data_IF_898308640693
#
_entry.id   IF_898308640693
#
_cell.length_a   1.000
_cell.length_b   1.000
_cell.length_c   1.000
_cell.angle_alpha   90.00
_cell.angle_beta   90.00
_cell.angle_gamma   90.00
#
_symmetry.space_group_name_H-M   'P 1'
#
loop_
_entity.id
_entity.type
_entity.pdbx_description
1 polymer ?
#
# COMPACT_ATOMS: atom_id res chain seq x y z
N UNK A 1 9.86 -4.22 4.99
CA UNK A 1 9.83 -5.59 5.14
C UNK A 1 11.15 -6.32 4.51
N UNK A 2 12.08 -5.68 5.23
CA UNK A 2 13.68 -6.27 5.57
C UNK A 2 14.29 -5.57 7.49
N UNK A 3 14.74 -6.26 7.71
CA UNK A 3 15.78 -5.66 8.47
C UNK A 3 16.96 -4.46 8.03
N UNK A 4 16.09 -3.04 8.69
CA UNK A 4 17.36 -2.10 8.47
C UNK A 4 18.78 -2.04 8.81
N UNK A 5 19.80 -1.81 8.21
CA UNK A 5 21.43 -1.83 8.22
C UNK A 5 21.30 -0.74 9.78
N UNK A 6 22.06 -1.42 11.08
CA UNK A 6 22.52 -1.11 11.92
C UNK A 6 21.29 -1.17 13.04
N UNK A 7 20.26 -1.78 12.52
CA UNK A 7 19.39 -1.93 13.86
C UNK A 7 19.85 -2.82 14.85
N UNK A 8 20.73 -3.86 14.91
CA UNK A 8 21.57 -4.29 15.64
C UNK A 8 22.31 -4.08 16.85
N UNK A 9 22.70 -2.77 15.99
CA UNK A 9 23.62 -1.82 16.87
C UNK A 9 22.73 -1.02 18.23
N UNK A 10 21.42 -1.25 18.02
CA UNK A 10 20.62 -0.40 18.89
C UNK A 10 20.16 -1.38 20.13
N UNK A 11 20.32 -0.66 21.61
CA UNK A 11 20.36 -1.25 22.76
C UNK A 11 18.71 -1.35 22.79
N UNK A 12 17.61 -1.83 22.61
CA UNK A 12 16.55 -2.01 23.18
C UNK A 12 15.88 -2.99 23.91
N UNK A 13 14.62 -3.43 24.82
CA UNK A 13 14.63 -4.32 25.03
C UNK A 13 13.08 -5.18 24.21
N UNK A 14 13.23 -4.57 23.31
CA UNK A 14 12.33 -5.30 21.95
C UNK A 14 12.38 -4.80 20.85
N UNK A 15 12.42 -5.32 19.76
CA UNK A 15 12.53 -4.95 18.55
C UNK A 15 11.35 -5.31 17.86
N UNK A 16 10.28 -4.61 17.11
CA UNK A 16 8.77 -5.09 16.78
C UNK A 16 8.88 -5.25 14.93
N UNK A 17 9.05 -6.52 14.73
CA UNK A 17 9.30 -6.51 13.56
C UNK A 17 7.96 -6.60 12.40
N UNK A 18 8.10 -6.54 11.01
CA UNK A 18 7.19 -6.35 10.04
C UNK A 18 6.17 -7.92 10.13
N UNK A 19 6.82 -9.25 10.26
CA UNK A 19 6.53 -9.81 10.11
C UNK A 19 7.11 -11.60 10.86
N UNK A 20 6.46 -12.20 11.17
CA UNK A 20 7.42 -13.61 11.43
C UNK A 20 8.06 -13.93 10.67
N UNK A 21 8.06 -13.81 9.38
CA UNK A 21 8.77 -14.51 7.86
C UNK A 21 9.83 -13.99 7.64
N UNK A 22 10.29 -12.37 8.91
CA UNK A 22 11.61 -12.38 8.69
C UNK A 22 12.08 -12.19 9.98
N UNK A 23 11.82 -13.19 11.12
CA UNK A 23 12.55 -13.39 12.09
C UNK A 23 13.98 -14.34 11.53
N UNK A 24 14.09 -14.77 11.14
CA UNK A 24 14.93 -15.55 10.44
C UNK A 24 16.92 -14.44 10.16
N UNK A 25 16.03 -13.38 9.10
CA UNK A 25 16.90 -12.48 9.01
C UNK A 25 17.46 -11.55 9.80
N UNK A 26 16.50 -10.97 11.04
CA UNK A 26 16.89 -10.36 12.27
C UNK A 26 17.80 -11.15 13.37
N UNK A 27 17.69 -12.48 12.78
CA UNK A 27 18.28 -13.49 14.06
C UNK A 27 20.08 -13.36 13.35
N UNK A 28 20.17 -13.56 11.81
CA UNK A 28 21.24 -13.94 11.42
C UNK A 28 21.76 -12.43 11.27
N UNK A 29 21.42 -11.12 12.12
CA UNK A 29 22.03 -10.12 12.38
C UNK A 29 22.03 -9.57 13.57
N UNK A 30 21.70 -11.14 14.57
CA UNK A 30 22.48 -10.75 15.82
C UNK A 30 21.65 -10.18 17.24
N UNK A 31 20.19 -10.47 16.65
CA UNK A 31 19.25 -9.57 17.57
C UNK A 31 18.68 -11.09 18.42
N UNK A 32 18.37 -10.95 19.71
CA UNK A 32 18.42 -11.78 20.02
C UNK A 32 16.39 -11.99 19.67
N UNK A 33 16.59 -13.68 20.02
CA UNK A 33 14.83 -13.76 20.11
C UNK A 33 13.82 -13.70 20.90
N UNK A 34 14.48 -13.40 22.06
CA UNK A 34 13.51 -13.05 22.70
C UNK A 34 13.08 -11.71 22.98
N UNK A 35 13.97 -11.02 21.99
CA UNK A 35 13.88 -9.26 21.89
C UNK A 35 12.94 -9.30 20.49
N UNK A 36 12.37 -10.23 20.01
CA UNK A 36 11.91 -10.11 18.40
C UNK A 36 10.77 -10.10 18.68
N UNK A 37 9.86 -9.69 18.15
CA UNK A 37 8.41 -9.62 18.31
C UNK A 37 7.86 -8.81 16.83
N UNK A 38 7.27 -9.95 16.27
CA UNK A 38 6.62 -10.31 14.93
C UNK A 38 5.46 -9.45 14.45
N UNK A 39 4.76 -8.14 15.74
CA UNK A 39 3.54 -7.81 15.49
C UNK A 39 2.93 -6.71 13.98
N UNK A 40 3.85 -7.00 13.31
CA UNK A 40 3.44 -5.92 12.30
C UNK A 40 4.20 -4.72 11.86
N UNK A 41 3.51 -3.70 11.13
CA UNK A 41 3.70 -2.39 10.72
C UNK A 41 2.94 -1.52 11.43
N UNK A 42 2.16 -0.39 12.28
CA UNK A 42 1.38 -0.18 12.89
C UNK A 42 0.51 0.83 12.00
N UNK A 43 -0.44 0.68 11.76
CA UNK A 43 -1.60 1.78 11.05
C UNK A 43 -2.43 2.79 11.82
N UNK A 44 -2.42 3.43 11.15
CA UNK A 44 -3.54 4.45 11.77
C UNK A 44 -5.22 4.07 11.96
N UNK A 45 -6.01 3.93 12.54
CA UNK A 45 -7.45 3.64 12.78
C UNK A 45 -8.20 4.07 11.71
N UNK A 46 -8.01 4.92 10.88
CA UNK A 46 -8.95 5.13 9.81
C UNK A 46 -8.35 3.85 8.53
N UNK A 47 -7.80 3.04 8.62
CA UNK A 47 -7.41 1.84 8.03
C UNK A 47 -7.87 0.74 8.40
N UNK A 48 -8.00 0.62 9.83
CA UNK A 48 -8.18 -0.79 10.52
C UNK A 48 -10.06 -0.70 10.65
N UNK A 49 -10.25 0.23 11.39
CA UNK A 49 -11.94 1.02 11.51
C UNK A 49 -12.79 0.67 10.49
N UNK A 50 -13.96 -0.36 10.42
CA UNK A 50 -15.10 -0.49 9.51
C UNK A 50 -15.01 0.86 8.89
N UNK A 51 -15.52 1.15 7.92
CA UNK A 51 -16.00 2.18 7.03
C UNK A 51 -16.70 1.98 6.11
N UNK A 52 -18.20 1.98 5.58
CA UNK A 52 -19.08 1.49 4.66
C UNK A 52 -18.40 2.20 3.73
N UNK A 53 -18.72 1.39 2.20
CA UNK A 53 -18.48 2.23 0.84
C UNK A 53 -19.14 3.39 0.41
N UNK A 54 -20.15 3.76 1.16
CA UNK A 54 -21.06 4.70 0.71
C UNK A 54 -20.36 6.10 1.61
N UNK A 55 -20.05 5.60 2.82
CA UNK A 55 -19.26 6.79 3.51
C UNK A 55 -17.76 7.25 3.07
N UNK A 56 -17.29 5.81 2.35
CA UNK A 56 -16.02 6.52 1.85
C UNK A 56 -15.88 7.17 0.75
N UNK A 57 -17.24 7.14 0.09
CA UNK A 57 -17.55 7.70 -1.46
C UNK A 57 -17.67 9.00 -1.16
N UNK A 58 -18.60 9.28 0.01
CA UNK A 58 -19.08 10.68 0.09
C UNK A 58 -17.31 11.34 0.82
N UNK A 59 -17.02 10.84 2.05
CA UNK A 59 -15.58 11.61 2.47
C UNK A 59 -14.70 11.88 1.33
N UNK A 60 -14.48 11.14 0.04
CA UNK A 60 -13.39 10.92 -0.97
C UNK A 60 -13.73 11.83 -2.30
N UNK A 61 -15.39 11.71 -2.05
CA UNK A 61 -15.77 12.72 -3.32
C UNK A 61 -16.37 12.43 -4.46
N UNK A 62 -16.74 10.52 -3.95
CA UNK A 62 -15.97 10.01 -5.59
C UNK A 62 -17.62 8.98 -5.74
N UNK A 63 -17.99 8.91 -6.66
CA UNK A 63 -19.01 8.58 -7.21
C UNK A 63 -18.82 7.02 -6.67
N UNK A 64 -20.06 6.50 -5.39
CA UNK A 64 -20.10 5.25 -5.08
C UNK A 64 -20.55 3.84 -6.13
N UNK A 65 -21.06 4.15 -6.95
CA UNK A 65 -21.33 3.23 -8.36
C UNK A 65 -19.87 3.05 -9.33
N UNK A 66 -19.31 4.00 -9.63
CA UNK A 66 -18.09 3.33 -9.87
C UNK A 66 -16.73 2.62 -9.68
N UNK A 67 -16.01 1.69 -10.38
CA UNK A 67 -14.80 1.03 -9.69
C UNK A 67 -13.63 2.14 -9.97
N UNK A 68 -12.66 2.03 -9.18
CA UNK A 68 -12.02 3.22 -9.11
C UNK A 68 -10.39 2.38 -9.12
N UNK A 69 -9.27 2.81 -10.03
CA UNK A 69 -7.96 2.55 -10.01
C UNK A 69 -7.50 3.68 -9.33
N UNK A 70 -6.70 3.56 -8.07
CA UNK A 70 -6.08 4.28 -6.80
C UNK A 70 -5.09 4.11 -7.57
N UNK A 71 -4.21 5.53 -7.81
CA UNK A 71 -2.63 6.14 -8.37
C UNK A 71 -1.91 6.44 -7.73
N UNK A 72 -0.82 5.96 -6.58
CA UNK A 72 0.02 7.02 -5.95
C UNK A 72 1.59 6.58 -5.66
N UNK A 73 1.92 7.29 -6.50
CA UNK A 73 3.36 7.49 -6.59
C UNK A 73 4.53 8.04 -5.32
N UNK A 74 3.75 8.59 -4.37
CA UNK A 74 4.83 9.16 -3.26
C UNK A 74 5.01 10.55 -3.67
N UNK A 75 5.98 11.05 -3.39
CA UNK A 75 7.13 12.64 -3.97
C UNK A 75 8.13 11.86 -5.00
N UNK A 76 8.51 11.03 -6.04
CA UNK A 76 9.62 10.68 -6.35
C UNK A 76 8.94 10.63 -8.13
N UNK A 77 9.53 10.48 -8.85
CA UNK A 77 9.69 9.90 -10.35
C UNK A 77 8.29 10.55 -10.91
N UNK A 78 8.20 12.47 -11.37
CA UNK A 78 6.85 12.72 -11.99
C UNK A 78 6.91 12.01 -13.54
N UNK A 79 7.89 11.66 -13.89
CA UNK A 79 8.31 11.04 -15.31
C UNK A 79 7.68 9.65 -15.14
N UNK A 80 7.86 8.78 -14.97
CA UNK A 80 7.13 7.59 -14.41
C UNK A 80 5.80 7.07 -14.57
N UNK A 81 5.32 8.21 -13.39
CA UNK A 81 4.23 8.32 -12.75
C UNK A 81 2.89 9.13 -13.86
N UNK A 82 3.90 9.79 -14.73
CA UNK A 82 2.90 10.46 -15.93
C UNK A 82 2.87 9.56 -17.28
N UNK A 83 4.06 8.10 -17.22
CA UNK A 83 3.62 7.03 -18.01
C UNK A 83 2.54 6.46 -17.82
N UNK A 84 2.69 5.89 -16.88
CA UNK A 84 1.77 5.10 -15.66
C UNK A 84 0.43 5.58 -16.05
N UNK A 85 0.25 6.62 -15.66
CA UNK A 85 -0.94 7.36 -15.22
C UNK A 85 -1.92 7.16 -17.44
N UNK A 86 -1.03 7.74 -18.23
CA UNK A 86 -1.35 7.62 -19.24
C UNK A 86 -1.26 6.38 -20.47
N UNK A 87 -0.94 5.19 -19.81
CA UNK A 87 -1.05 3.88 -19.80
C UNK A 87 -2.44 3.63 -19.83
N UNK A 88 -2.95 4.00 -17.93
CA UNK A 88 -4.33 3.18 -18.05
C UNK A 88 -5.18 4.26 -18.62
N UNK A 89 -4.76 5.39 -18.57
CA UNK A 89 -5.66 6.83 -19.13
C UNK A 89 -6.36 6.38 -21.04
N UNK A 90 -5.07 5.28 -21.64
CA UNK A 90 -5.24 4.69 -22.87
C UNK A 90 -6.02 3.32 -22.80
N UNK A 91 -5.39 3.02 -21.90
CA UNK A 91 -6.66 1.66 -21.32
C UNK A 91 -7.81 1.58 -20.93
N UNK A 92 -8.49 2.52 -20.77
CA UNK A 92 -10.00 2.69 -19.58
C UNK A 92 -10.59 3.84 -19.75
N UNK A 93 -10.05 4.26 -21.16
CA UNK A 93 -10.68 5.68 -21.19
C UNK A 93 -12.06 5.54 -21.78
N UNK A 94 -12.54 3.95 -22.67
CA UNK A 94 -13.66 4.08 -23.11
C UNK A 94 -14.74 3.46 -22.19
N UNK A 95 -14.31 2.83 -20.97
CA UNK A 95 -15.19 2.55 -19.94
C UNK A 95 -16.17 3.06 -18.96
N UNK A 96 -17.39 3.53 -19.10
CA UNK A 96 -17.45 4.57 -18.74
C UNK A 96 -17.64 4.22 -16.96
N UNK A 97 -17.47 2.75 -16.38
CA UNK A 97 -17.19 2.16 -15.22
C UNK A 97 -16.20 2.28 -14.42
N UNK A 98 -15.06 2.58 -15.00
CA UNK A 98 -13.67 2.87 -14.19
C UNK A 98 -13.39 3.86 -14.29
N UNK A 99 -13.33 4.88 -13.27
CA UNK A 99 -12.27 6.27 -13.16
C UNK A 99 -11.16 5.36 -12.17
N UNK A 100 -10.12 6.69 -12.43
CA UNK A 100 -8.72 6.55 -12.30
C UNK A 100 -8.75 7.90 -11.29
N UNK A 101 -8.23 7.55 -10.25
CA UNK A 101 -7.84 8.57 -9.27
C UNK A 101 -6.39 8.50 -8.94
N UNK A 102 -5.82 9.98 -8.88
CA UNK A 102 -4.44 10.14 -8.51
C UNK A 102 -3.83 10.95 -7.57
N UNK A 103 -3.19 10.54 -6.67
CA UNK A 103 -2.92 10.73 -5.57
C UNK A 103 -1.84 11.97 -5.99
N UNK A 104 -1.51 12.83 -6.33
CA UNK A 104 -0.41 13.83 -6.72
C UNK A 104 0.69 13.78 -5.67
N UNK A 105 0.05 14.33 -3.84
CA UNK A 105 0.63 14.37 -2.97
C UNK A 105 1.57 16.02 -3.03
N UNK A 106 2.15 16.46 -2.87
CA UNK A 106 3.01 17.62 -3.10
C UNK A 106 3.43 18.11 -4.46
N UNK A 107 3.62 17.31 -5.62
CA UNK A 107 3.67 17.62 -6.75
C UNK A 107 2.51 18.20 -7.48
N UNK A 108 2.61 19.45 -7.76
CA UNK A 108 2.21 20.32 -7.79
C UNK A 108 1.99 21.01 -9.39
N UNK A 109 2.88 20.25 -9.86
CA UNK A 109 3.43 20.14 -11.63
C UNK A 109 2.39 18.82 -11.78
N UNK A 110 2.02 17.77 -11.20
CA UNK A 110 1.44 16.74 -11.78
C UNK A 110 0.09 17.21 -11.60
N UNK A 111 -0.45 17.45 -10.31
CA UNK A 111 -2.12 17.91 -10.17
C UNK A 111 -2.20 19.09 -11.05
N UNK A 112 -1.16 20.26 -11.41
CA UNK A 112 -2.15 21.05 -12.44
C UNK A 112 -2.12 20.45 -13.76
N UNK A 113 -0.82 19.32 -14.08
CA UNK A 113 -1.22 18.83 -15.24
C UNK A 113 -2.18 18.10 -16.09
N UNK A 114 -2.88 17.19 -14.54
CA UNK A 114 -4.29 16.68 -14.79
C UNK A 114 -5.33 16.87 -14.46
N UNK A 115 -5.51 18.04 -13.28
CA UNK A 115 -6.59 18.65 -13.21
C UNK A 115 -7.74 19.53 -14.33
N UNK A 116 -8.73 19.02 -14.29
CA UNK A 116 -9.80 19.46 -15.52
C UNK A 116 -9.38 18.98 -16.72
N UNK A 117 -8.35 18.39 -17.11
CA UNK A 117 -7.72 17.56 -18.21
C UNK A 117 -8.60 16.70 -18.82
N UNK A 118 -8.77 15.57 -17.82
CA UNK A 118 -9.98 14.42 -17.73
C UNK A 118 -10.86 14.21 -17.49
N UNK A 119 -12.02 15.45 -17.25
CA UNK A 119 -13.34 15.46 -16.27
C UNK A 119 -13.80 14.19 -16.07
N UNK A 120 -13.97 13.37 -16.49
CA UNK A 120 -14.91 12.38 -16.80
C UNK A 120 -14.26 11.13 -16.46
N UNK A 121 -13.01 10.73 -15.96
CA UNK A 121 -11.72 9.70 -16.11
C UNK A 121 -11.00 10.20 -15.14
N UNK A 122 -10.15 11.12 -15.07
CA UNK A 122 -9.23 11.04 -14.12
C UNK A 122 -9.27 12.14 -12.95
N UNK A 123 -9.99 11.83 -11.65
CA UNK A 123 -9.82 12.59 -10.60
C UNK A 123 -8.57 12.58 -9.95
N UNK A 124 -8.07 14.15 -10.07
CA UNK A 124 -6.34 14.32 -9.54
C UNK A 124 -6.59 14.99 -8.12
N UNK A 125 -5.96 14.19 -7.05
CA UNK A 125 -5.74 15.00 -5.90
C UNK A 125 -4.65 14.93 -5.32
N UNK A 126 -4.36 16.39 -4.72
CA UNK A 126 -3.46 16.95 -4.09
C UNK A 126 -3.31 16.10 -2.63
N UNK A 127 -2.39 16.63 -1.67
CA UNK A 127 -1.99 16.27 -0.53
C UNK A 127 -3.12 15.79 -0.06
N UNK A 128 -3.70 14.64 0.89
CA UNK A 128 -5.35 14.34 1.59
C UNK A 128 -4.40 13.68 2.76
N UNK A 129 -5.31 13.87 3.48
CA UNK A 129 -5.32 13.11 4.95
C UNK A 129 -6.59 11.80 5.21
N UNK A 130 -7.37 11.89 3.62
CA UNK A 130 -8.31 11.18 3.29
C UNK A 130 -8.09 9.48 2.57
N UNK A 131 -6.62 9.55 2.86
CA UNK A 131 -6.19 8.39 1.61
C UNK A 131 -6.97 6.97 1.95
N UNK A 132 -7.45 6.66 3.38
CA UNK A 132 -7.74 5.75 3.74
C UNK A 132 -9.25 5.57 2.99
N UNK A 133 -10.07 6.71 2.56
CA UNK A 133 -11.28 6.34 1.85
C UNK A 133 -11.30 6.75 0.93
N UNK A 134 -10.03 7.23 0.41
CA UNK A 134 -9.88 6.69 -1.25
C UNK A 134 -9.20 5.22 -1.78
N UNK A 135 -8.74 4.63 -0.67
CA UNK A 135 -8.12 3.26 -0.48
C UNK A 135 -9.64 2.19 -0.73
N UNK A 136 -10.69 2.61 0.37
CA UNK A 136 -11.68 1.87 0.45
C UNK A 136 -12.48 1.97 -1.07
N UNK A 137 -12.33 2.82 -1.70
CA UNK A 137 -13.15 2.84 -2.93
C UNK A 137 -12.37 2.77 -4.48
N UNK A 138 -10.98 1.81 -4.05
CA UNK A 138 -9.99 1.13 -5.11
C UNK A 138 -10.62 -0.18 -5.40
N UNK A 139 -10.57 -0.39 -6.52
CA UNK A 139 -10.53 -1.65 -6.73
C UNK A 139 -9.07 -2.27 -6.89
N UNK A 140 -8.43 -1.24 -7.63
CA UNK A 140 -7.04 -1.72 -7.46
C UNK A 140 -5.95 -0.75 -7.03
N UNK A 141 -5.26 -0.56 -6.28
CA UNK A 141 -3.95 0.01 -5.74
C UNK A 141 -2.92 0.27 -6.30
N UNK A 142 -2.13 1.38 -7.09
CA UNK A 142 -1.31 0.72 -7.93
C UNK A 142 -0.06 1.96 -6.87
N UNK A 143 0.86 1.53 -6.72
CA UNK A 143 1.94 2.40 -6.15
C UNK A 143 3.08 1.76 -6.17
N UNK A 144 4.51 2.49 -5.61
CA UNK A 144 5.34 2.20 -5.44
C UNK A 144 5.65 1.46 -3.79
N UNK A 145 6.17 0.38 -3.52
CA UNK A 145 6.18 -0.92 -2.63
C UNK A 145 6.84 0.07 -1.31
N UNK A 146 6.46 1.07 -1.04
CA UNK A 146 6.57 1.40 0.22
C UNK A 146 6.11 0.67 1.89
N UNK A 147 6.80 0.88 2.29
CA UNK A 147 6.39 -0.38 4.03
C UNK A 147 5.00 -0.02 4.16
N UNK A 148 5.07 1.00 4.25
CA UNK A 148 3.75 2.03 5.42
C UNK A 148 2.51 1.85 4.58
N UNK A 149 2.52 2.53 2.99
CA UNK A 149 1.35 2.26 1.71
C UNK A 149 0.79 0.83 1.63
N UNK A 150 1.74 0.06 1.56
CA UNK A 150 1.43 -1.04 1.34
C UNK A 150 1.31 -1.81 2.66
N UNK A 151 1.19 -1.53 3.50
CA UNK A 151 0.53 -2.25 4.76
C UNK A 151 -0.65 -1.48 5.30
N UNK A 152 -1.03 0.00 4.36
CA UNK A 152 -1.97 0.41 4.49
C UNK A 152 -3.20 -0.44 3.85
N UNK A 153 -2.78 -0.93 2.36
CA UNK A 153 -3.75 -1.04 1.04
C UNK A 153 -4.08 -2.50 1.82
N UNK A 154 -3.00 -3.14 2.43
CA UNK A 154 -2.74 -4.89 2.90
C UNK A 154 -3.97 -5.11 3.71
N UNK A 155 -4.17 -3.90 4.76
CA UNK A 155 -5.22 -3.79 6.03
C UNK A 155 -6.63 -4.29 5.49
N UNK A 156 -6.71 -2.68 4.32
CA UNK A 156 -8.25 -2.48 3.85
C UNK A 156 -8.37 -3.82 2.72
N UNK A 157 -7.44 -4.73 2.24
CA UNK A 157 -7.67 -5.81 1.76
C UNK A 157 -7.68 -5.41 0.44
N UNK A 158 -6.99 -4.17 -0.03
CA UNK A 158 -7.08 -3.25 -1.43
C UNK A 158 -6.15 -4.48 -2.35
N UNK A 159 -6.26 -5.01 -3.52
CA UNK A 159 -5.39 -5.12 -4.64
C UNK A 159 -4.35 -4.10 -4.79
N UNK A 160 -3.06 -5.18 -4.92
CA UNK A 160 -1.91 -3.90 -5.25
C UNK A 160 -1.16 -4.29 -6.40
N UNK A 161 -0.81 -3.40 -7.21
CA UNK A 161 0.52 -3.47 -8.50
C UNK A 161 1.42 -2.43 -7.92
N UNK A 162 2.83 -3.15 -7.74
CA UNK A 162 3.70 -2.53 -7.28
C UNK A 162 4.31 -2.10 -8.28
N UNK A 163 4.77 -0.87 -8.22
CA UNK A 163 5.64 0.12 -9.32
C UNK A 163 6.81 0.70 -8.92
N UNK A 164 7.92 1.05 -9.77
CA UNK A 164 8.72 1.79 -9.28
C UNK A 164 9.62 1.79 -8.16
N UNK A 165 9.96 0.41 -8.04
CA UNK A 165 10.72 0.07 -6.50
C UNK A 165 11.67 1.06 -6.20
N UNK A 166 12.28 1.81 -5.49
CA UNK A 166 13.90 1.98 -5.49
C UNK A 166 14.76 0.86 -4.91
N UNK A 167 15.80 1.12 -5.50
CA UNK A 167 16.71 0.20 -5.30
C UNK A 167 17.00 0.32 -3.03
N UNK A 168 17.41 -0.97 -3.01
CA UNK A 168 17.39 -1.21 -0.94
C UNK A 168 15.68 -1.83 -0.24
N UNK A 169 15.38 -0.95 0.53
CA UNK A 169 14.16 -1.44 1.19
C UNK A 169 12.62 -1.61 0.28
N UNK A 170 12.35 -0.74 -0.65
CA UNK A 170 11.70 -0.93 -1.69
C UNK A 170 11.79 -2.13 -2.29
N UNK A 171 12.38 -2.14 -3.02
CA UNK A 171 13.23 -3.49 -3.44
C UNK A 171 12.91 -4.86 -2.96
N UNK A 172 12.98 -4.78 -2.06
CA UNK A 172 12.69 -5.94 -0.77
C UNK A 172 11.38 -6.03 -0.04
N UNK A 173 10.55 -4.85 0.23
CA UNK A 173 9.21 -4.60 0.42
C UNK A 173 8.54 -5.17 -0.97
N UNK A 174 8.99 -4.97 -2.24
CA UNK A 174 8.51 -5.42 -3.31
C UNK A 174 8.56 -7.09 -3.81
N UNK A 175 9.80 -7.71 -3.44
CA UNK A 175 10.00 -9.05 -3.33
C UNK A 175 9.22 -9.58 -2.30
N UNK A 176 9.03 -9.25 -0.96
CA UNK A 176 8.39 -9.93 0.04
C UNK A 176 6.85 -9.69 -0.16
N UNK A 177 6.28 -8.76 -0.87
CA UNK A 177 4.58 -8.95 -1.34
C UNK A 177 4.23 -9.71 -2.29
N UNK A 178 5.43 -9.95 -3.23
CA UNK A 178 5.06 -10.46 -4.55
C UNK A 178 5.28 -12.25 -4.04
N UNK A 179 6.42 -12.49 -3.22
CA UNK A 179 6.50 -14.01 -3.25
C UNK A 179 5.17 -14.57 -2.06
N UNK A 180 4.60 -13.39 -1.48
CA UNK A 180 3.30 -14.05 -0.39
C UNK A 180 2.38 -13.76 -1.19
N UNK A 181 2.25 -13.54 -2.45
CA UNK A 181 1.22 -13.34 -3.31
C UNK A 181 0.05 -12.35 -2.57
N UNK A 182 0.61 -11.31 -2.11
CA UNK A 182 0.18 -10.05 -1.45
C UNK A 182 -0.05 -8.81 -2.96
N UNK A 183 1.17 -8.98 -3.98
CA UNK A 183 0.93 -8.20 -4.83
C UNK A 183 0.87 -8.66 -6.33
N UNK A 184 0.84 -8.35 -7.40
CA UNK A 184 1.13 -7.94 -8.44
C UNK A 184 2.53 -6.73 -8.51
N UNK A 185 3.99 -7.08 -8.76
CA UNK A 185 5.02 -6.42 -9.11
C UNK A 185 5.04 -6.44 -10.65
N UNK A 186 5.39 -5.05 -10.86
CA UNK A 186 5.68 -4.46 -12.39
C UNK A 186 7.03 -4.09 -12.70
N UNK A 187 7.50 -4.66 -13.28
CA UNK A 187 9.03 -3.93 -13.42
C UNK A 187 9.35 -3.04 -13.99
N UNK A 188 8.39 -3.39 -15.57
CA UNK A 188 9.04 -2.85 -16.54
C UNK A 188 7.56 -1.77 -16.95
N UNK A 189 6.82 -1.03 -16.56
CA UNK A 189 5.86 0.00 -16.68
C UNK A 189 4.53 -0.60 -18.47
N UNK A 190 5.50 0.05 -19.00
CA UNK A 190 4.98 -0.21 -20.56
C UNK A 190 3.60 -1.37 -20.09
N UNK A 191 3.54 -2.51 -21.60
CA UNK A 191 2.09 -2.99 -21.24
C UNK A 191 2.06 -4.12 -20.16
N UNK A 192 2.84 -4.10 -19.05
CA UNK A 192 3.31 -4.69 -17.81
C UNK A 192 1.63 -4.01 -17.09
N UNK A 193 1.72 -2.87 -16.76
CA UNK A 193 1.17 -2.16 -16.14
C UNK A 193 -0.45 -2.37 -16.27
N UNK A 194 -0.84 -2.08 -17.61
CA UNK A 194 -2.65 -2.26 -17.58
C UNK A 194 -3.12 -3.72 -17.75
N UNK A 195 -1.66 -4.41 -18.14
CA UNK A 195 -2.19 -6.52 -17.67
C UNK A 195 -2.42 -6.41 -16.17
N UNK A 196 -1.26 -6.33 -15.80
CA UNK A 196 -1.63 -6.27 -14.26
C UNK A 196 -2.73 -5.55 -13.72
N UNK A 197 -3.29 -4.39 -13.98
CA UNK A 197 -4.33 -3.67 -13.33
C UNK A 197 -5.53 -4.50 -13.70
N UNK A 198 -5.93 -4.78 -15.29
CA UNK A 198 -6.62 -5.62 -15.72
C UNK A 198 -6.70 -7.19 -15.25
N UNK A 199 -5.59 -7.77 -15.01
CA UNK A 199 -6.14 -9.20 -13.65
C UNK A 199 -6.60 -8.90 -12.32
N UNK A 200 -6.66 -7.90 -11.77
CA UNK A 200 -6.36 -7.39 -10.71
C UNK A 200 -8.06 -6.75 -10.56
N UNK A 201 -8.53 -6.17 -11.94
CA UNK A 201 -9.98 -6.00 -11.89
C UNK A 201 -10.82 -7.06 -11.72
N UNK A 202 -10.54 -8.61 -12.21
CA UNK A 202 -10.89 -9.61 -11.75
C UNK A 202 -11.28 -10.33 -10.61
N UNK A 203 -11.89 -10.06 -10.19
CA UNK A 203 -12.68 -10.40 -8.75
C UNK A 203 -11.75 -11.99 -7.90
N UNK A 204 -11.71 -12.89 -9.14
CA UNK A 204 -11.32 -14.25 -8.49
C UNK A 204 -9.67 -13.95 -8.43
N UNK A 205 -9.04 -13.35 -9.40
CA UNK A 205 -7.46 -12.99 -8.99
C UNK A 205 -7.59 -11.98 -7.65
N UNK A 206 -8.46 -11.10 -7.52
CA UNK A 206 -8.67 -9.86 -6.63
C UNK A 206 -8.62 -10.59 -5.08
N UNK A 207 -9.31 -11.50 -5.03
CA UNK A 207 -10.02 -12.53 -3.54
C UNK A 207 -8.82 -12.99 -3.43
N UNK A 208 -7.67 -13.72 -4.09
CA UNK A 208 -6.68 -13.97 -3.71
C UNK A 208 -5.38 -13.35 -3.31
N UNK A 209 -5.41 -12.05 -3.56
CA UNK A 209 -4.54 -11.32 -3.23
C UNK A 209 -5.17 -10.84 -1.99
N UNK A 210 -5.82 -10.81 -1.30
CA UNK A 210 -7.37 -9.96 -0.77
C UNK A 210 -6.80 -11.06 0.26
N UNK A 211 -7.29 -12.74 -0.06
CA UNK A 211 -6.72 -13.80 1.33
C UNK A 211 -5.86 -13.62 1.90
N UNK A 212 -4.64 -13.66 0.61
CA UNK A 212 -3.10 -13.66 1.41
C UNK A 212 -2.55 -12.14 2.40
N UNK A 213 -2.97 -10.79 1.36
CA UNK A 213 -2.70 -9.93 2.15
C UNK A 213 -3.78 -10.03 4.02
N UNK A 214 -4.32 -10.20 4.00
CA UNK A 214 -5.59 -10.92 5.16
C UNK A 214 -4.60 -12.23 6.42
N UNK A 215 -3.74 -13.00 5.52
CA UNK A 215 -3.38 -14.18 5.78
C UNK A 215 -2.00 -13.42 6.94
N UNK A 216 -1.27 -12.73 6.08
CA UNK A 216 0.10 -12.24 6.54
C UNK A 216 0.27 -10.92 7.09
N UNK A 217 -0.59 -10.27 7.02
CA UNK A 217 -0.16 -8.76 7.79
C UNK A 217 -1.18 -8.51 8.91
N UNK A 218 -0.97 -7.79 9.95
CA UNK A 218 -1.63 -7.93 11.12
C UNK A 218 -2.29 -6.63 11.19
N UNK A 219 -3.66 -6.90 11.07
CA UNK A 219 -4.21 -5.01 11.26
C UNK A 219 -4.96 -4.47 12.25
N UNK A 220 -4.02 -5.39 13.69
CA UNK A 220 -4.03 -5.18 14.79
C UNK A 220 -2.63 -4.63 15.37
N UNK A 221 -1.87 -4.19 14.78
CA UNK A 221 -0.18 -4.05 14.85
C UNK A 221 -0.24 -2.93 15.94
N UNK A 222 -0.52 -2.33 16.07
CA UNK A 222 -0.87 -0.81 16.97
C UNK A 222 -1.03 -0.53 18.17
N UNK A 223 -2.48 -1.69 18.36
CA UNK A 223 -2.94 -2.35 19.70
C UNK A 223 -2.21 -3.56 20.13
N UNK A 224 -1.34 -4.16 19.83
CA UNK A 224 -0.57 -5.37 20.09
C UNK A 224 0.99 -4.52 20.50
N UNK A 225 1.83 -3.25 19.67
CA UNK A 225 2.53 -3.01 19.99
C UNK A 225 1.92 -2.15 21.38
N UNK A 226 0.50 -1.44 21.66
CA UNK A 226 0.45 -0.89 22.52
C UNK A 226 0.78 -1.65 24.05
N UNK A 227 0.12 -3.16 24.23
CA UNK A 227 -0.03 -3.68 24.90
C UNK A 227 1.37 -4.69 25.03
N UNK A 228 2.14 -4.69 24.21
CA UNK A 228 3.76 -4.97 24.13
C UNK A 228 4.40 -3.83 25.13
N UNK A 229 4.16 -2.76 24.94
CA UNK A 229 4.97 -1.48 25.99
C UNK A 229 4.38 -1.61 27.09
N UNK A 230 3.32 -1.87 27.26
CA UNK A 230 2.31 -1.86 28.67
C UNK A 230 3.58 -3.22 29.50
N UNK A 231 3.33 -4.24 29.01
CA UNK A 231 4.07 -5.61 29.72
C UNK A 231 5.32 -4.78 29.82
N UNK A 232 6.05 -4.53 29.26
CA UNK A 232 7.53 -4.49 29.71
C UNK A 232 7.57 -3.22 30.08
N UNK A 233 6.88 -1.94 30.61
CA UNK A 233 6.91 -1.09 31.85
C UNK A 233 6.34 -2.07 33.07
N UNK A 234 5.34 -2.99 33.20
CA UNK A 234 5.01 -3.24 34.14
C UNK A 234 5.99 -4.45 35.12
N UNK A 235 6.99 -4.84 34.17
CA UNK A 235 8.05 -5.68 34.06
C UNK A 235 7.45 -7.39 34.02
N UNK A 236 6.38 -7.01 33.07
CA UNK A 236 5.99 -8.89 32.60
C UNK A 236 6.18 -9.12 31.55
N UNK A 237 7.48 -9.31 30.99
CA UNK A 237 8.41 -10.21 29.96
C UNK A 237 8.95 -11.34 30.78
#
# INVERSE_FOLDING_TARGET
YTCIPFTEETDCDAFVIPSNKLTAEFLRRGIPRDKLYPLGIPVSRAFSEPLPREKAAEIAGLDKNKRYILISGGSMGAGKLVLAIKLLYDRYKNDKKIGLVVICGSNKWLYNRLAGRYPDKITAVRFTDKMASYMRMAEVFITKPGGLSATEGAVLGVPMVHIMSIPGCETLNMRFFAQHGMSVPVKRIGMGLPNAADRLLNKAEAEKITANQQKYINPNAAADICRLAEKLINGGV
#
